data_IF_984306496041
#
_entry.id   IF_984306496041
#
_cell.length_a   1.000
_cell.length_b   1.000
_cell.length_c   1.000
_cell.angle_alpha   90.00
_cell.angle_beta   90.00
_cell.angle_gamma   90.00
#
_symmetry.space_group_name_H-M   'P 1'
#
loop_
_entity.id
_entity.type
_entity.pdbx_description
1 polymer ?
#
# COMPACT_ATOMS: atom_id res chain seq x y z
N UNK A 1 -11.32 15.21 -19.23
CA UNK A 1 -12.36 14.34 -18.43
C UNK A 1 -10.74 13.34 -17.87
N UNK A 2 -10.06 12.52 -19.00
CA UNK A 2 -9.19 12.16 -18.13
C UNK A 2 -8.23 11.80 -17.21
N UNK A 3 -7.98 13.62 -17.07
CA UNK A 3 -7.22 13.72 -15.95
C UNK A 3 -8.17 13.87 -14.86
N UNK A 4 -9.35 14.44 -14.87
CA UNK A 4 -10.38 14.18 -13.61
C UNK A 4 -10.26 12.67 -13.02
N UNK A 5 -9.86 11.58 -14.43
CA UNK A 5 -10.58 10.34 -13.46
C UNK A 5 -9.15 10.03 -13.18
N UNK A 6 -7.46 10.31 -13.65
CA UNK A 6 -6.53 10.14 -13.11
C UNK A 6 -6.00 10.64 -11.58
N UNK A 7 -6.94 12.31 -11.16
CA UNK A 7 -6.95 12.51 -10.02
C UNK A 7 -7.54 11.56 -8.84
N UNK A 8 -9.13 11.19 -9.48
CA UNK A 8 -10.30 10.66 -8.87
C UNK A 8 -9.32 9.31 -7.96
N UNK A 9 -8.85 7.98 -9.32
CA UNK A 9 -7.93 7.19 -8.91
C UNK A 9 -6.70 7.68 -7.89
N UNK A 10 -5.89 8.49 -7.98
CA UNK A 10 -4.99 9.08 -7.20
C UNK A 10 -5.46 9.03 -6.08
N UNK A 11 -7.10 9.54 -5.19
CA UNK A 11 -7.09 10.04 -4.58
C UNK A 11 -7.36 8.58 -3.69
N UNK A 12 -8.46 7.68 -4.46
CA UNK A 12 -8.71 6.67 -3.86
C UNK A 12 -7.42 5.83 -3.37
N UNK A 13 -6.25 5.99 -4.39
CA UNK A 13 -4.94 4.72 -4.05
C UNK A 13 -4.35 5.20 -2.71
N UNK A 14 -4.67 6.76 -2.59
CA UNK A 14 -4.16 7.27 -1.45
C UNK A 14 -5.08 7.16 -0.06
N UNK A 15 -6.24 7.14 0.03
CA UNK A 15 -6.44 6.08 1.29
C UNK A 15 -6.74 4.65 0.89
N UNK A 16 -6.48 3.91 0.23
CA UNK A 16 -5.77 2.71 0.53
C UNK A 16 -4.86 2.34 0.90
N UNK A 17 -3.50 3.34 0.81
CA UNK A 17 -2.38 3.18 0.66
C UNK A 17 -2.42 3.74 2.42
N UNK A 18 -2.60 4.91 2.96
CA UNK A 18 -3.43 5.18 4.52
C UNK A 18 -3.68 4.17 5.29
N UNK A 19 -4.63 3.46 5.06
CA UNK A 19 -5.49 2.76 5.33
C UNK A 19 -4.60 1.29 5.87
N UNK A 20 -3.88 0.60 4.51
CA UNK A 20 -3.19 -0.54 4.79
C UNK A 20 -2.00 -0.07 5.29
N UNK A 21 -1.36 1.43 5.68
CA UNK A 21 0.12 1.52 6.39
C UNK A 21 -0.14 1.40 7.84
N UNK A 22 -1.71 1.81 8.03
CA UNK A 22 -2.36 1.79 9.22
C UNK A 22 -2.58 0.55 10.00
N UNK A 23 -2.69 -0.11 8.89
CA UNK A 23 -3.50 -2.04 9.54
C UNK A 23 -1.54 -2.55 9.47
N UNK A 24 -0.73 -1.99 8.87
CA UNK A 24 0.68 -2.84 8.82
C UNK A 24 0.73 -3.45 10.09
N UNK A 25 1.35 -4.40 11.11
CA UNK A 25 1.25 -5.00 11.75
C UNK A 25 3.25 -4.93 12.11
N UNK A 26 3.36 -3.54 13.54
CA UNK A 26 3.94 -3.07 14.12
C UNK A 26 5.46 -4.10 14.07
N UNK A 27 6.37 -3.63 13.35
CA UNK A 27 8.05 -4.36 13.23
C UNK A 27 8.78 -4.61 14.34
N UNK A 28 8.19 -4.17 15.10
CA UNK A 28 8.89 -3.80 16.66
C UNK A 28 8.57 -5.00 17.48
N UNK A 29 7.32 -5.91 16.80
CA UNK A 29 6.79 -7.23 17.64
C UNK A 29 8.09 -8.21 17.01
N UNK A 30 8.92 -8.23 15.97
CA UNK A 30 9.54 -9.36 15.31
C UNK A 30 10.96 -9.41 16.43
N UNK A 31 11.30 -8.92 17.51
CA UNK A 31 12.09 -9.93 17.93
C UNK A 31 11.88 -10.60 19.31
N UNK A 32 10.40 -10.51 19.61
CA UNK A 32 9.88 -11.26 20.79
C UNK A 32 9.11 -12.38 20.87
N UNK A 33 8.72 -12.33 20.03
CA UNK A 33 7.85 -14.14 19.79
C UNK A 33 8.09 -14.52 18.24
N UNK A 34 8.88 -15.38 18.58
CA UNK A 34 9.23 -16.36 17.81
C UNK A 34 8.45 -17.98 18.11
N UNK A 35 7.39 -17.58 17.51
CA UNK A 35 5.86 -18.77 17.54
C UNK A 35 4.56 -18.48 17.28
N UNK A 36 4.27 -17.99 16.05
CA UNK A 36 3.36 -18.66 15.14
C UNK A 36 3.48 -18.41 13.67
N UNK A 37 3.30 -19.80 13.24
CA UNK A 37 3.55 -19.77 11.53
C UNK A 37 2.75 -19.24 10.96
N UNK A 38 1.94 -18.99 11.67
CA UNK A 38 -0.01 -18.38 10.93
C UNK A 38 0.01 -16.70 10.98
N UNK A 39 0.77 -16.15 12.23
CA UNK A 39 0.71 -14.68 12.45
C UNK A 39 1.66 -14.06 11.04
N UNK A 40 3.05 -15.16 11.42
CA UNK A 40 4.23 -14.06 10.10
C UNK A 40 3.63 -14.30 8.97
N UNK A 41 2.47 -15.45 8.33
CA UNK A 41 2.24 -15.61 6.61
C UNK A 41 1.20 -14.13 7.06
N UNK A 42 0.55 -13.76 7.68
CA UNK A 42 -0.53 -12.61 7.35
C UNK A 42 0.21 -11.42 6.80
N UNK A 43 1.64 -10.80 8.03
CA UNK A 43 2.69 -10.54 7.82
C UNK A 43 3.38 -9.73 6.71
N UNK A 44 3.20 -10.96 5.90
CA UNK A 44 3.88 -11.27 4.89
C UNK A 44 2.77 -10.67 3.69
N UNK A 45 1.71 -11.05 3.63
CA UNK A 45 0.39 -11.04 2.82
C UNK A 45 0.27 -9.31 3.26
N UNK A 46 0.72 -8.84 4.24
CA UNK A 46 0.28 -6.65 4.43
C UNK A 46 1.10 -6.41 3.80
N UNK A 47 2.83 -7.06 3.81
CA UNK A 47 3.77 -6.22 3.36
C UNK A 47 3.70 -6.32 1.99
N UNK A 48 3.24 -7.33 1.26
CA UNK A 48 3.55 -7.46 -0.20
C UNK A 48 2.02 -6.69 -0.89
N UNK A 49 0.84 -6.54 -0.16
CA UNK A 49 -0.13 -6.00 -0.44
C UNK A 49 0.15 -4.53 -0.82
N UNK A 50 0.92 -3.85 0.27
CA UNK A 50 1.45 -2.29 0.40
C UNK A 50 2.13 -2.11 -0.93
N UNK A 51 3.13 -3.32 -0.85
CA UNK A 51 3.99 -2.32 -2.32
C UNK A 51 3.51 -2.84 -3.37
N UNK A 52 2.40 -3.51 -3.68
CA UNK A 52 2.10 -3.32 -5.18
C UNK A 52 0.78 -2.50 -4.94
N UNK A 53 0.05 -1.25 -3.91
CA UNK A 53 -0.21 -0.20 -3.70
C UNK A 53 0.26 0.34 -4.10
N UNK A 54 1.67 0.45 -3.24
CA UNK A 54 2.44 1.96 -3.59
C UNK A 54 3.30 1.47 -4.70
N UNK A 55 3.23 0.55 -5.54
CA UNK A 55 3.44 0.45 -7.10
C UNK A 55 2.80 1.44 -8.00
N UNK A 56 1.16 1.06 -7.77
CA UNK A 56 0.34 1.36 -8.69
C UNK A 56 0.01 3.13 -8.69
N UNK A 57 0.34 3.07 -6.82
CA UNK A 57 0.45 4.84 -6.94
C UNK A 57 1.30 5.29 -7.32
N UNK A 58 2.61 4.88 -7.36
CA UNK A 58 3.50 5.59 -8.55
C UNK A 58 3.47 5.58 -9.81
N UNK A 59 2.69 4.62 -10.68
CA UNK A 59 2.76 4.49 -11.53
C UNK A 59 1.82 5.56 -12.23
N UNK A 60 1.01 5.44 -11.73
CA UNK A 60 -0.38 6.83 -11.64
C UNK A 60 0.00 8.30 -11.45
N UNK A 61 0.80 8.17 -10.45
CA UNK A 61 1.42 9.27 -10.40
C UNK A 61 2.18 9.96 -11.25
N UNK A 62 3.14 9.28 -11.90
CA UNK A 62 3.64 8.94 -13.24
C UNK A 62 3.31 9.84 -14.52
N UNK A 63 1.81 8.72 -14.97
CA UNK A 63 1.46 8.94 -15.74
C UNK A 63 0.18 10.17 -15.34
N UNK A 64 -0.16 10.65 -14.71
CA UNK A 64 -0.76 12.16 -14.06
C UNK A 64 0.29 13.45 -14.38
N UNK A 65 1.84 13.09 -14.42
CA UNK A 65 2.46 14.08 -14.14
C UNK A 65 2.80 14.29 -15.71
N UNK A 66 2.67 13.21 -16.68
CA UNK A 66 2.39 13.05 -18.17
C UNK A 66 1.77 14.02 -18.87
N UNK A 67 0.37 13.35 -18.39
CA UNK A 67 -0.86 14.10 -18.91
C UNK A 67 -0.63 15.60 -18.42
N UNK A 68 -0.95 15.71 -17.66
CA UNK A 68 -0.92 16.89 -16.67
C UNK A 68 0.15 18.22 -17.55
#
# INVERSE_FOLDING_TARGET
MLENLLIIALVILSIIMISVILLQPDRSQGLAKSSANILDEEKEGIEKFTEIVATLFLVVAILFQIVR
#
